data_IF_492449524600
#
_entry.id   IF_492449524600
#
_cell.length_a   1.000
_cell.length_b   1.000
_cell.length_c   1.000
_cell.angle_alpha   90.00
_cell.angle_beta   90.00
_cell.angle_gamma   90.00
#
_symmetry.space_group_name_H-M   'P 1'
#
loop_
_entity.id
_entity.type
_entity.pdbx_description
1 polymer ?
#
# COMPACT_ATOMS: atom_id res chain seq x y z
N UNK A 1 31.28 -0.22 53.54
CA UNK A 1 31.05 0.31 52.46
C UNK A 1 32.61 1.01 52.29
N UNK A 2 33.20 0.76 51.31
CA UNK A 2 34.50 0.62 51.04
C UNK A 2 34.32 1.43 49.02
N UNK A 3 34.32 3.12 49.12
CA UNK A 3 34.30 3.81 47.30
C UNK A 3 35.42 3.17 46.70
N UNK A 4 35.39 2.42 45.38
CA UNK A 4 35.92 2.35 44.88
C UNK A 4 36.52 3.49 44.43
N UNK A 5 37.49 3.70 43.96
CA UNK A 5 38.23 5.22 43.36
C UNK A 5 38.56 4.86 42.08
N UNK A 6 37.51 5.29 41.29
CA UNK A 6 37.48 5.46 39.83
C UNK A 6 39.16 5.88 39.39
N UNK A 7 39.80 5.00 38.52
CA UNK A 7 41.06 5.22 37.49
C UNK A 7 40.44 5.57 36.33
N UNK A 8 39.65 6.97 36.48
CA UNK A 8 38.95 7.25 34.73
C UNK A 8 40.28 8.76 34.97
N UNK A 9 41.15 8.09 33.45
CA UNK A 9 41.86 9.24 33.31
C UNK A 9 43.81 8.61 34.36
N UNK A 10 44.31 7.47 33.19
CA UNK A 10 45.69 7.29 33.11
C UNK A 10 45.91 7.66 31.56
N UNK A 11 46.97 8.43 31.52
CA UNK A 11 47.41 8.91 29.92
C UNK A 11 47.15 9.27 29.02
N UNK A 12 47.49 10.70 28.79
CA UNK A 12 47.59 11.24 27.26
C UNK A 12 48.65 10.40 26.44
N UNK A 13 48.69 8.71 26.58
CA UNK A 13 49.54 8.54 25.35
C UNK A 13 49.49 8.45 24.11
N UNK A 14 50.22 9.22 23.14
CA UNK A 14 49.85 9.45 21.74
C UNK A 14 48.46 9.82 21.02
N UNK A 15 48.40 10.62 20.90
CA UNK A 15 48.24 11.25 19.86
C UNK A 15 48.60 10.96 18.91
N UNK A 16 48.51 9.16 18.04
CA UNK A 16 48.70 8.82 16.89
C UNK A 16 48.59 10.18 16.07
N UNK A 17 49.82 10.49 15.24
CA UNK A 17 49.37 11.63 14.05
C UNK A 17 49.39 11.05 13.06
N UNK A 18 47.44 11.36 13.13
CA UNK A 18 46.61 11.09 12.10
C UNK A 18 47.37 11.17 10.99
N UNK A 19 47.63 10.56 9.96
CA UNK A 19 48.27 10.93 8.70
C UNK A 19 47.83 12.07 7.62
N UNK A 20 48.30 12.93 7.29
CA UNK A 20 47.01 13.83 6.17
C UNK A 20 46.64 13.42 4.73
N UNK A 21 46.91 12.08 4.74
CA UNK A 21 47.10 11.39 3.60
C UNK A 21 45.81 10.52 3.91
N UNK A 22 46.51 9.70 5.14
CA UNK A 22 44.52 8.83 5.96
C UNK A 22 43.89 9.48 5.93
N UNK A 23 43.94 10.62 6.52
CA UNK A 23 42.53 11.74 6.90
C UNK A 23 41.79 11.99 5.42
N UNK A 24 42.74 12.39 4.24
CA UNK A 24 42.10 13.21 3.12
C UNK A 24 41.40 11.66 2.18
N UNK A 25 42.23 10.59 2.51
CA UNK A 25 41.60 9.32 1.69
C UNK A 25 40.29 8.93 2.49
N UNK A 26 40.32 8.85 3.98
CA UNK A 26 39.30 9.07 4.68
C UNK A 26 37.98 9.74 4.10
N UNK A 27 38.36 11.28 4.05
CA UNK A 27 37.26 12.33 3.74
C UNK A 27 36.82 12.07 2.43
N UNK A 28 37.68 11.28 1.19
CA UNK A 28 37.28 11.27 0.30
C UNK A 28 36.48 10.14 -0.14
N UNK A 29 36.73 9.19 1.03
CA UNK A 29 36.39 8.00 0.78
C UNK A 29 34.65 8.16 1.41
N UNK A 30 34.59 9.33 2.75
CA UNK A 30 33.12 9.75 3.28
C UNK A 30 32.37 10.04 2.17
N UNK A 31 32.63 11.48 1.28
CA UNK A 31 32.69 12.08 0.32
C UNK A 31 31.71 11.14 -0.48
N UNK A 32 32.09 10.29 -1.24
CA UNK A 32 32.05 8.98 -2.41
C UNK A 32 30.75 8.59 -1.44
N UNK A 33 30.80 7.98 -0.19
CA UNK A 33 29.63 7.48 -0.04
C UNK A 33 28.74 8.30 -0.11
N UNK A 34 28.74 9.64 0.71
CA UNK A 34 27.20 10.68 0.88
C UNK A 34 27.17 11.02 -0.43
N UNK A 35 28.14 11.18 -1.31
CA UNK A 35 27.42 11.30 -3.05
C UNK A 35 26.75 10.11 -3.40
N UNK A 36 26.83 8.63 -3.12
CA UNK A 36 26.06 7.53 -3.65
C UNK A 36 24.92 8.03 -2.77
N UNK A 37 24.83 7.67 -1.66
CA UNK A 37 23.51 8.09 -1.04
C UNK A 37 22.57 9.07 -1.38
N UNK A 38 22.87 10.17 -1.82
CA UNK A 38 22.26 11.22 -2.10
C UNK A 38 22.01 11.11 -3.17
N UNK A 39 22.30 10.50 -4.45
CA UNK A 39 22.09 10.09 -5.85
C UNK A 39 20.72 8.54 -5.62
N UNK A 40 20.92 7.73 -4.60
CA UNK A 40 19.81 6.92 -4.71
C UNK A 40 18.46 7.53 -4.01
N UNK A 41 18.80 8.18 -2.89
CA UNK A 41 17.56 9.26 -2.31
C UNK A 41 16.79 9.50 -3.78
N UNK A 42 17.62 11.08 -3.92
CA UNK A 42 17.41 11.28 -5.41
C UNK A 42 16.54 10.50 -6.36
N UNK A 43 17.10 9.38 -6.52
CA UNK A 43 16.35 8.34 -7.60
C UNK A 43 15.10 7.76 -7.34
N UNK A 44 14.83 7.39 -5.87
CA UNK A 44 13.67 7.11 -4.79
C UNK A 44 12.80 8.08 -5.14
N UNK A 45 13.14 9.23 -4.23
CA UNK A 45 12.34 10.13 -4.79
C UNK A 45 11.57 10.64 -5.83
N UNK A 46 12.18 11.05 -6.87
CA UNK A 46 12.11 10.87 -8.39
C UNK A 46 10.55 10.12 -8.63
N UNK A 47 11.36 8.68 -8.30
CA UNK A 47 10.43 7.41 -8.87
C UNK A 47 9.23 7.79 -8.31
N UNK A 48 8.97 8.05 -7.10
CA UNK A 48 7.78 8.21 -5.94
C UNK A 48 6.74 9.32 -6.85
N UNK A 49 7.93 10.61 -7.01
CA UNK A 49 7.03 12.17 -7.73
C UNK A 49 6.55 11.05 -8.96
N UNK A 50 7.09 10.14 -9.82
CA UNK A 50 6.79 9.68 -11.14
C UNK A 50 5.45 9.43 -10.74
N UNK A 51 4.95 8.17 -10.17
CA UNK A 51 4.26 7.42 -9.99
C UNK A 51 2.92 8.09 -9.41
N UNK A 52 3.05 9.01 -8.67
CA UNK A 52 1.48 10.37 -8.44
C UNK A 52 1.40 10.83 -9.52
N UNK A 53 2.78 10.96 -10.26
CA UNK A 53 1.95 12.76 -11.21
C UNK A 53 1.24 11.32 -12.51
N UNK A 54 1.67 10.08 -12.67
CA UNK A 54 1.49 9.13 -13.44
C UNK A 54 -0.61 8.65 -12.97
N UNK A 55 -0.48 8.76 -11.50
CA UNK A 55 -1.98 8.95 -10.82
C UNK A 55 -2.43 10.15 -11.51
N UNK A 56 -2.19 11.42 -11.41
CA UNK A 56 -3.19 12.01 -12.19
C UNK A 56 -3.36 11.99 -13.29
N UNK A 57 -1.99 12.17 -13.95
CA UNK A 57 -2.32 12.22 -15.68
C UNK A 57 -3.43 10.60 -15.77
N UNK A 58 -3.46 9.38 -15.46
CA UNK A 58 -4.48 8.65 -15.42
C UNK A 58 -6.16 9.14 -15.13
N UNK A 59 -6.00 10.13 -14.42
CA UNK A 59 -7.62 10.81 -13.46
C UNK A 59 -7.56 11.52 -14.45
N UNK A 60 -6.91 12.51 -15.13
CA UNK A 60 -7.15 13.57 -15.80
C UNK A 60 -8.04 13.06 -17.09
N UNK A 61 -6.73 12.30 -17.83
CA UNK A 61 -6.89 11.68 -19.13
C UNK A 61 -8.16 10.69 -19.73
N UNK A 62 -8.50 10.22 -18.52
CA UNK A 62 -9.50 9.21 -18.38
C UNK A 62 -11.21 9.94 -18.03
N UNK A 63 -11.75 10.03 -18.70
CA UNK A 63 -13.27 11.12 -18.26
C UNK A 63 -13.80 9.94 -17.71
N UNK A 64 -13.99 8.57 -18.05
CA UNK A 64 -14.86 7.79 -17.76
C UNK A 64 -14.42 6.72 -16.47
N UNK A 65 -13.05 7.25 -16.07
CA UNK A 65 -12.33 7.18 -14.24
C UNK A 65 -12.43 7.93 -13.87
N UNK A 66 -13.04 8.98 -13.69
CA UNK A 66 -13.59 10.11 -12.67
C UNK A 66 -14.92 9.20 -12.67
N UNK A 67 -15.54 9.20 -13.77
CA UNK A 67 -17.21 8.67 -13.77
C UNK A 67 -17.38 7.34 -13.15
N UNK A 68 -16.50 6.28 -13.36
CA UNK A 68 -16.55 5.07 -12.28
C UNK A 68 -16.07 5.03 -11.30
N UNK A 69 -15.54 5.41 -11.03
CA UNK A 69 -14.99 5.96 -9.38
C UNK A 69 -15.80 6.83 -8.32
N UNK A 70 -15.82 8.38 -8.91
CA UNK A 70 -16.76 8.62 -8.21
C UNK A 70 -18.25 8.85 -8.39
N UNK A 71 -18.73 8.44 -9.71
CA UNK A 71 -19.92 9.64 -9.71
C UNK A 71 -21.73 8.03 -9.58
N UNK A 72 -21.31 6.88 -10.35
CA UNK A 72 -23.09 6.14 -9.95
C UNK A 72 -22.65 4.78 -10.05
N UNK A 73 -21.73 4.10 -10.59
CA UNK A 73 -22.07 2.89 -10.88
C UNK A 73 -20.96 1.84 -11.58
N UNK A 74 -20.05 1.50 -11.09
CA UNK A 74 -19.15 0.37 -11.79
C UNK A 74 -18.04 -0.22 -9.99
N UNK A 75 -18.69 0.18 -9.04
CA UNK A 75 -18.38 -1.15 -7.55
C UNK A 75 -18.42 -1.75 -7.82
N UNK A 76 -19.54 -2.59 -8.55
CA UNK A 76 -19.76 -3.76 -8.45
C UNK A 76 -18.19 -4.17 -9.10
N UNK A 77 -17.80 -4.06 -10.24
CA UNK A 77 -16.61 -4.45 -10.65
C UNK A 77 -15.34 -3.97 -9.37
N UNK A 78 -15.73 -4.33 -8.23
CA UNK A 78 -14.13 -3.54 -7.73
C UNK A 78 -13.22 -4.83 -7.84
N UNK A 79 -13.22 -5.82 -7.95
CA UNK A 79 -12.53 -7.08 -7.66
C UNK A 79 -12.10 -7.26 -9.13
N UNK A 80 -11.92 -6.32 -9.91
CA UNK A 80 -11.68 -6.41 -11.36
C UNK A 80 -10.73 -5.41 -11.59
N UNK A 81 -10.51 -3.82 -10.31
CA UNK A 81 -10.07 -3.02 -10.41
C UNK A 81 -8.72 -3.06 -10.27
N UNK A 82 -7.78 -2.60 -11.13
CA UNK A 82 -6.34 -2.37 -11.62
C UNK A 82 -5.94 -1.18 -10.01
N UNK A 83 -4.81 -1.26 -9.52
CA UNK A 83 -4.25 -0.56 -8.69
C UNK A 83 -3.79 1.09 -9.04
N UNK A 84 -4.20 1.45 -10.13
CA UNK A 84 -4.48 3.07 -10.40
C UNK A 84 -6.05 3.41 -9.83
N UNK A 85 -7.18 2.75 -10.10
CA UNK A 85 -8.53 2.27 -9.30
C UNK A 85 -8.29 2.17 -8.12
N UNK A 86 -7.84 1.31 -7.26
CA UNK A 86 -7.49 1.48 -5.97
C UNK A 86 -6.59 2.49 -5.12
N UNK A 87 -5.82 2.95 -5.77
CA UNK A 87 -5.33 4.11 -5.30
C UNK A 87 -5.73 5.24 -5.35
N UNK A 88 -6.92 5.64 -6.72
CA UNK A 88 -7.85 6.77 -6.69
C UNK A 88 -8.66 6.47 -5.94
N UNK A 89 -9.17 5.73 -5.22
CA UNK A 89 -10.63 5.37 -4.53
C UNK A 89 -9.97 5.64 -2.93
N UNK A 90 -9.17 4.76 -2.50
CA UNK A 90 -8.15 5.74 -1.45
C UNK A 90 -8.41 7.43 -1.74
N UNK A 91 -7.68 7.92 -2.70
CA UNK A 91 -7.20 9.25 -2.62
C UNK A 91 -8.45 10.22 -2.70
N UNK A 92 -9.80 9.75 -3.06
CA UNK A 92 -11.30 10.00 -2.87
C UNK A 92 -11.57 9.73 -1.46
N UNK A 93 -11.53 9.12 -0.77
CA UNK A 93 -11.66 9.07 0.34
C UNK A 93 -10.96 9.63 1.55
N UNK A 94 -10.07 10.45 0.65
CA UNK A 94 -8.92 11.09 2.22
C UNK A 94 -8.08 10.51 2.49
N UNK A 95 -7.83 9.50 1.76
CA UNK A 95 -6.33 8.42 2.10
C UNK A 95 -5.53 8.54 1.31
N UNK A 96 -5.40 9.97 0.33
CA UNK A 96 -4.28 9.93 -0.42
C UNK A 96 -2.69 9.67 0.69
N UNK A 97 -2.33 9.94 1.15
CA UNK A 97 -0.86 9.37 1.89
C UNK A 97 -0.94 7.85 2.18
N UNK A 98 -1.76 7.19 1.82
CA UNK A 98 -1.54 5.38 1.45
C UNK A 98 -1.61 5.32 -0.04
N UNK A 99 -1.97 6.28 -1.17
CA UNK A 99 -1.82 5.74 -2.44
C UNK A 99 -0.32 5.56 -2.70
N UNK A 100 0.90 5.90 -2.81
CA UNK A 100 1.95 5.71 -3.13
C UNK A 100 2.26 4.01 -2.77
N UNK A 101 2.07 3.76 -1.45
CA UNK A 101 2.48 2.61 -0.96
C UNK A 101 1.45 1.44 -1.55
N UNK A 102 0.47 1.86 -1.61
CA UNK A 102 -0.74 0.94 -2.48
C UNK A 102 -0.02 1.02 -3.99
N UNK A 103 0.45 2.11 -4.29
CA UNK A 103 1.03 1.44 -6.06
C UNK A 103 2.11 0.87 -6.43
N UNK A 104 3.29 1.34 -5.27
CA UNK A 104 4.25 0.60 -5.59
C UNK A 104 4.39 -1.10 -5.15
N UNK A 105 3.23 -1.25 -4.39
CA UNK A 105 2.95 -2.74 -3.86
C UNK A 105 2.26 -3.13 -4.84
N UNK A 106 1.40 -2.20 -5.76
CA UNK A 106 0.59 -2.88 -6.76
C UNK A 106 -0.27 -3.36 -6.59
N UNK A 107 -1.02 -2.80 -5.86
CA UNK A 107 -2.38 -3.81 -4.88
C UNK A 107 -3.47 -3.25 -5.73
N UNK A 108 -4.10 -4.41 -6.54
CA UNK A 108 -5.45 -4.49 -7.25
C UNK A 108 -6.52 -4.31 -6.73
N UNK A 109 -8.00 -4.57 -6.97
CA UNK A 109 -8.97 -4.77 -6.62
C UNK A 109 -8.88 -6.21 -5.99
N UNK A 110 -8.32 -7.24 -6.50
CA UNK A 110 -8.57 -8.46 -5.94
C UNK A 110 -8.01 -8.30 -4.42
N UNK A 111 -6.81 -8.32 -4.53
CA UNK A 111 -5.85 -7.98 -3.63
C UNK A 111 -6.04 -7.07 -2.24
N UNK A 112 -6.85 -6.19 -2.84
CA UNK A 112 -7.64 -4.51 -1.80
C UNK A 112 -9.21 -5.40 -1.00
N UNK A 113 -9.35 -6.10 -1.99
CA UNK A 113 -11.27 -7.11 -1.51
C UNK A 113 -10.47 -7.90 -0.52
N UNK A 114 -9.78 -9.24 -1.13
CA UNK A 114 -9.96 -10.00 -0.23
C UNK A 114 -8.84 -10.48 0.38
N UNK A 115 -7.55 -9.68 0.34
CA UNK A 115 -6.19 -10.66 0.48
C UNK A 115 -5.69 -9.31 2.06
N UNK A 116 -6.02 -8.62 2.20
CA UNK A 116 -5.27 -7.48 2.75
C UNK A 116 -6.15 -7.44 4.24
N UNK A 117 -5.07 -7.66 5.60
CA UNK A 117 -5.61 -7.67 6.82
C UNK A 117 -4.88 -6.47 7.32
N UNK A 118 -5.38 -6.38 8.18
CA UNK A 118 -4.51 -5.60 9.90
C UNK A 118 -3.14 -5.55 9.89
N UNK A 119 -2.72 -6.64 9.44
CA UNK A 119 -1.20 -6.99 9.64
C UNK A 119 -0.47 -6.31 8.51
N UNK A 120 -0.86 -6.77 7.33
CA UNK A 120 -0.03 -6.44 5.85
C UNK A 120 -0.48 -4.33 5.93
N UNK A 121 -1.79 -4.19 6.21
CA UNK A 121 -2.09 -2.83 6.66
C UNK A 121 -1.21 -2.25 7.15
N UNK A 122 -0.29 -2.52 8.06
CA UNK A 122 0.03 -1.68 8.79
C UNK A 122 1.47 -2.38 8.92
N UNK A 123 1.96 -3.16 8.46
CA UNK A 123 3.03 -3.29 8.32
C UNK A 123 3.83 -2.99 7.05
N UNK A 124 3.37 -3.64 6.25
CA UNK A 124 3.78 -3.72 4.63
C UNK A 124 3.15 -2.19 3.87
N UNK A 125 2.01 -1.69 4.11
CA UNK A 125 1.46 -0.61 3.56
C UNK A 125 1.55 1.05 4.55
N UNK A 126 2.27 0.42 5.71
CA UNK A 126 2.23 1.58 6.64
C UNK A 126 1.17 2.90 7.50
N UNK A 127 0.22 1.93 6.69
CA UNK A 127 -1.43 2.20 7.22
C UNK A 127 -1.35 2.56 8.73
N UNK A 128 -1.73 3.76 9.45
CA UNK A 128 -2.02 4.07 10.95
C UNK A 128 -3.45 3.13 11.48
N UNK A 129 -3.05 2.73 12.35
CA UNK A 129 -4.46 2.08 13.57
C UNK A 129 -5.24 2.90 13.40
N UNK A 130 -5.50 4.17 13.49
CA UNK A 130 -6.46 5.69 13.30
C UNK A 130 -7.38 4.89 11.84
N UNK A 131 -6.71 4.62 11.30
CA UNK A 131 -7.26 4.81 9.43
C UNK A 131 -7.51 3.87 9.37
N UNK A 132 -7.25 1.94 10.21
CA UNK A 132 -7.43 0.87 9.78
C UNK A 132 -9.07 0.67 9.38
N UNK A 133 -10.12 1.34 10.28
CA UNK A 133 -11.36 1.01 10.31
C UNK A 133 -12.30 2.01 9.42
N UNK A 134 -11.44 2.86 8.69
CA UNK A 134 -11.95 3.66 7.67
C UNK A 134 -11.73 2.93 6.68
N UNK A 135 -10.65 2.26 6.25
CA UNK A 135 -10.27 1.42 4.92
C UNK A 135 -11.47 -0.03 5.07
N UNK A 136 -11.28 -0.53 6.30
CA UNK A 136 -12.11 -1.93 6.60
C UNK A 136 -13.85 -1.32 6.06
N UNK A 137 -14.22 -0.32 6.31
CA UNK A 137 -15.51 0.30 5.51
C UNK A 137 -15.70 0.22 4.46
N UNK A 138 -14.89 1.11 3.45
CA UNK A 138 -14.58 0.89 2.27
C UNK A 138 -14.55 -0.54 1.90
N UNK A 139 -13.45 -1.20 2.31
CA UNK A 139 -13.77 -2.50 1.46
C UNK A 139 -14.56 -3.41 2.05
N UNK A 140 -15.75 -3.21 3.08
CA UNK A 140 -17.03 -4.12 3.26
C UNK A 140 -17.99 -2.90 2.34
N UNK A 141 -18.22 -2.29 2.14
CA UNK A 141 -18.99 -1.46 0.89
C UNK A 141 -18.81 -2.22 -0.28
N UNK A 142 -17.42 -1.95 -0.84
CA UNK A 142 -17.18 -2.48 -2.37
C UNK A 142 -17.48 -3.83 -1.99
N UNK A 143 -17.26 -4.71 -0.96
CA UNK A 143 -17.93 -5.99 -1.33
C UNK A 143 -19.02 -6.51 -1.30
N UNK A 144 -19.49 -5.62 -0.60
CA UNK A 144 -21.12 -5.89 -0.42
C UNK A 144 -21.95 -5.40 -2.08
N UNK A 145 -21.43 -4.09 -2.83
CA UNK A 145 -21.17 -3.83 -4.03
C UNK A 145 -21.12 -5.22 -5.30
N UNK A 146 -20.19 -5.53 -4.64
CA UNK A 146 -19.62 -6.82 -5.50
C UNK A 146 -20.11 -7.99 -5.24
N UNK A 147 -21.26 -8.24 -4.25
CA UNK A 147 -21.88 -9.40 -4.15
C UNK A 147 -23.37 -9.47 -4.82
N UNK A 148 -23.75 -8.64 -5.22
CA UNK A 148 -24.97 -7.90 -5.77
C UNK A 148 -25.26 -8.02 -7.07
N UNK A 149 -24.16 -8.30 -7.95
CA UNK A 149 -23.64 -8.65 -9.19
C UNK A 149 -23.57 -10.23 -9.33
N UNK A 150 -22.81 -10.54 -8.32
CA UNK A 150 -23.24 -12.40 -7.74
C UNK A 150 -24.12 -13.53 -7.70
N UNK A 151 -25.05 -12.58 -6.78
CA UNK A 151 -26.71 -13.04 -6.41
C UNK A 151 -27.15 -12.81 -7.74
N UNK A 152 -27.68 -11.66 -8.75
CA UNK A 152 -28.23 -11.31 -9.34
C UNK A 152 -27.91 -12.55 -10.64
N UNK A 153 -26.82 -12.67 -10.80
CA UNK A 153 -26.02 -13.62 -11.67
C UNK A 153 -26.28 -15.04 -11.74
N UNK A 154 -26.72 -15.45 -10.27
CA UNK A 154 -26.51 -16.79 -9.56
C UNK A 154 -28.04 -17.15 -9.47
N UNK A 155 -29.24 -16.26 -9.98
CA UNK A 155 -30.21 -15.92 -9.53
C UNK A 155 -30.97 -16.13 -11.00
N UNK A 156 -30.11 -15.16 -12.30
CA UNK A 156 -30.52 -15.28 -13.31
C UNK A 156 -30.21 -17.06 -13.90
N UNK A 157 -28.95 -17.45 -13.62
CA UNK A 157 -28.33 -19.34 -14.11
C UNK A 157 -29.67 -19.81 -13.29
N UNK A 158 -30.01 -19.81 -11.84
CA UNK A 158 -31.00 -20.76 -11.62
C UNK A 158 -31.94 -20.90 -12.07
N UNK A 159 -32.60 -19.68 -12.68
CA UNK A 159 -34.04 -19.58 -13.70
C UNK A 159 -34.22 -20.61 -14.70
N UNK A 160 -33.03 -21.02 -15.44
CA UNK A 160 -33.40 -21.73 -16.70
C UNK A 160 -32.76 -23.29 -15.80
N UNK A 161 -32.35 -23.72 -14.42
CA UNK A 161 -32.79 -25.06 -14.00
C UNK A 161 -33.68 -25.35 -13.81
N UNK A 162 -34.02 -26.38 -14.25
CA UNK A 162 -35.03 -27.32 -13.98
C UNK A 162 -35.79 -27.46 -12.53
N UNK A 163 -37.29 -27.22 -11.94
CA UNK A 163 -37.83 -26.92 -11.01
C UNK A 163 -37.00 -28.32 -9.82
N UNK A 164 -36.62 -29.82 -10.58
CA UNK A 164 -36.39 -30.65 -9.65
C UNK A 164 -34.76 -30.72 -8.92
N UNK A 165 -33.70 -29.32 -9.70
CA UNK A 165 -32.21 -29.08 -9.14
C UNK A 165 -32.28 -28.00 -8.16
N UNK A 166 -33.39 -27.38 -8.50
CA UNK A 166 -33.58 -25.92 -7.57
C UNK A 166 -33.37 -26.07 -6.25
N UNK A 167 -34.24 -27.00 -6.02
CA UNK A 167 -34.11 -27.92 -4.40
C UNK A 167 -33.33 -28.44 -3.83
N UNK A 168 -32.30 -28.32 -4.39
CA UNK A 168 -30.54 -28.80 -3.48
C UNK A 168 -29.57 -27.60 -3.51
N UNK A 169 -30.02 -26.84 -4.94
CA UNK A 169 -28.99 -25.46 -4.82
C UNK A 169 -29.09 -24.75 -3.37
N UNK A 170 -30.66 -24.50 -3.54
CA UNK A 170 -31.29 -23.62 -2.21
C UNK A 170 -30.82 -24.39 -0.68
N UNK A 171 -30.82 -25.47 -0.91
CA UNK A 171 -30.39 -26.28 0.22
C UNK A 171 -28.29 -26.25 0.52
N UNK A 172 -28.30 -26.06 -0.25
CA UNK A 172 -26.31 -26.06 -0.72
C UNK A 172 -26.34 -24.23 0.18
N UNK A 173 -27.00 -23.72 -0.31
CA UNK A 173 -26.75 -21.94 -0.49
C UNK A 173 -27.09 -21.41 1.04
N UNK A 174 -27.67 -22.65 1.74
CA UNK A 174 -28.02 -22.54 3.33
C UNK A 174 -26.87 -23.20 4.49
N UNK A 175 -26.54 -23.83 3.61
CA UNK A 175 -25.30 -24.55 4.72
C UNK A 175 -23.66 -24.08 4.56
N UNK A 176 -23.98 -22.94 3.78
CA UNK A 176 -22.57 -21.82 3.16
C UNK A 176 -22.80 -20.34 3.98
#
# INVERSE_FOLDING_TARGET
>A
HTRKKSNLIQQPQAVEEIDPFELDEETRAMQAAMTTLLKQETTIISKEQTLLDELKTHEDNDPNFLYVCLLLGKQEGANRWNMWEVASKLRIEGLEEYCLPFLQSSIDGAVFLYDLNDQALSTEMGVKKVHLGKIHRIVDELRQKCRKEWDQVVIEMARDIPRSVQFYIHLLLQLL
#
